data_IF_377421960848
#
_entry.id   IF_377421960848
#
_cell.length_a   1.000
_cell.length_b   1.000
_cell.length_c   1.000
_cell.angle_alpha   90.00
_cell.angle_beta   90.00
_cell.angle_gamma   90.00
#
_symmetry.space_group_name_H-M   'P 1'
#
loop_
_entity.id
_entity.type
_entity.pdbx_description
1 polymer ?
#
# COMPACT_ATOMS: atom_id res chain seq x y z
N UNK A 1 -30.39 -34.73 26.74
CA UNK A 1 -29.27 -34.64 26.04
C UNK A 1 -28.06 -34.07 26.68
N UNK A 2 -27.03 -34.57 26.71
CA UNK A 2 -25.34 -34.26 27.18
C UNK A 2 -25.26 -32.98 26.36
N UNK A 3 -24.51 -32.19 26.98
CA UNK A 3 -24.22 -30.63 26.64
C UNK A 3 -22.74 -30.70 27.26
N UNK A 4 -21.89 -30.16 26.02
CA UNK A 4 -20.60 -29.61 26.34
C UNK A 4 -20.25 -28.56 26.15
N UNK A 5 -19.27 -27.95 26.59
CA UNK A 5 -18.33 -26.46 26.68
C UNK A 5 -18.12 -26.47 24.90
N UNK A 6 -18.03 -25.09 24.61
CA UNK A 6 -17.10 -25.32 23.17
C UNK A 6 -15.52 -25.77 23.56
N UNK A 7 -14.42 -25.60 24.45
CA UNK A 7 -13.68 -26.29 25.01
C UNK A 7 -13.44 -27.29 24.72
N UNK A 8 -14.44 -28.86 25.43
CA UNK A 8 -14.65 -29.46 25.22
C UNK A 8 -14.85 -30.47 23.49
N UNK A 9 -15.55 -29.71 23.25
CA UNK A 9 -15.86 -29.87 22.01
C UNK A 9 -14.47 -29.43 20.87
N UNK A 10 -13.77 -28.13 21.31
CA UNK A 10 -12.84 -27.86 20.64
C UNK A 10 -11.56 -29.10 21.12
N UNK A 11 -11.31 -29.78 21.87
CA UNK A 11 -10.71 -30.93 22.11
C UNK A 11 -10.78 -31.87 21.68
N UNK A 12 -12.05 -32.25 21.49
CA UNK A 12 -12.44 -33.47 20.62
C UNK A 12 -12.37 -33.66 19.55
N UNK A 13 -12.53 -32.49 18.40
CA UNK A 13 -12.61 -31.94 17.67
C UNK A 13 -11.49 -31.45 16.92
N UNK A 14 -9.94 -31.67 17.64
CA UNK A 14 -8.93 -30.91 17.23
C UNK A 14 -8.90 -30.01 16.56
N UNK A 15 -9.53 -28.37 17.38
CA UNK A 15 -9.94 -27.16 16.70
C UNK A 15 -9.66 -26.36 17.93
N UNK A 16 -9.66 -24.73 17.32
CA UNK A 16 -9.41 -23.87 18.26
C UNK A 16 -10.90 -23.54 18.71
N UNK A 17 -11.29 -22.99 20.19
CA UNK A 17 -12.46 -22.94 20.94
C UNK A 17 -13.23 -21.56 20.07
N UNK A 18 -12.46 -20.59 19.44
CA UNK A 18 -12.48 -19.83 18.50
C UNK A 18 -13.41 -20.06 16.99
N UNK A 19 -12.98 -21.66 16.52
CA UNK A 19 -13.75 -21.57 15.18
C UNK A 19 -15.16 -22.52 15.86
N UNK A 20 -15.15 -23.32 16.99
CA UNK A 20 -16.30 -23.90 17.72
C UNK A 20 -17.37 -22.63 17.56
N UNK A 21 -16.96 -21.46 18.77
CA UNK A 21 -17.46 -20.57 18.84
C UNK A 21 -17.88 -19.45 17.64
N UNK A 22 -17.49 -19.71 16.44
CA UNK A 22 -17.83 -19.41 15.35
C UNK A 22 -18.87 -20.12 14.12
N UNK A 23 -18.56 -21.17 14.86
CA UNK A 23 -19.58 -22.64 13.70
C UNK A 23 -20.80 -22.32 14.71
N UNK A 24 -20.69 -22.03 15.86
CA UNK A 24 -21.98 -22.12 16.88
C UNK A 24 -22.79 -20.73 16.33
N UNK A 25 -22.21 -19.73 16.02
CA UNK A 25 -22.71 -18.33 15.74
C UNK A 25 -23.05 -18.41 14.24
N UNK A 26 -22.43 -19.14 13.56
CA UNK A 26 -22.86 -19.35 12.41
C UNK A 26 -24.00 -20.12 12.05
N UNK A 27 -24.84 -21.08 12.90
CA UNK A 27 -25.83 -21.95 12.89
C UNK A 27 -25.37 -23.18 12.24
N UNK A 28 -24.20 -23.31 12.13
CA UNK A 28 -23.49 -24.80 11.25
C UNK A 28 -23.35 -26.37 12.60
N UNK A 29 -23.61 -25.88 13.58
CA UNK A 29 -23.72 -26.90 14.88
C UNK A 29 -24.83 -27.23 15.26
N UNK A 30 -25.42 -28.44 14.36
CA UNK A 30 -26.77 -28.58 14.80
C UNK A 30 -26.88 -28.77 16.39
N UNK A 31 -28.20 -27.89 17.35
CA UNK A 31 -28.59 -27.89 18.42
C UNK A 31 -27.64 -27.17 19.33
N UNK A 32 -26.56 -26.31 18.63
CA UNK A 32 -25.95 -25.66 19.76
C UNK A 32 -27.15 -24.05 19.92
N UNK A 33 -26.83 -23.73 21.45
CA UNK A 33 -27.45 -23.01 22.10
C UNK A 33 -26.44 -21.93 22.61
N UNK A 34 -27.25 -20.85 23.14
CA UNK A 34 -26.55 -19.92 24.03
C UNK A 34 -27.16 -19.50 25.38
N UNK A 35 -26.03 -20.08 26.61
CA UNK A 35 -26.94 -20.12 27.60
C UNK A 35 -26.15 -19.00 28.48
N UNK A 36 -26.52 -17.83 29.16
CA UNK A 36 -25.59 -17.05 30.22
C UNK A 36 -24.22 -16.87 29.31
N UNK A 37 -24.47 -16.24 27.70
CA UNK A 37 -23.53 -15.79 27.43
C UNK A 37 -22.41 -16.76 26.38
N UNK A 38 -22.71 -17.73 27.33
CA UNK A 38 -22.04 -19.61 26.34
C UNK A 38 -22.47 -19.95 25.74
N UNK A 39 -21.65 -20.32 24.78
CA UNK A 39 -22.57 -21.58 23.99
C UNK A 39 -22.43 -22.84 24.43
N UNK A 40 -23.04 -23.88 24.39
CA UNK A 40 -23.06 -24.96 24.86
C UNK A 40 -23.93 -25.85 24.13
N UNK A 41 -23.09 -27.15 23.32
CA UNK A 41 -22.67 -27.92 22.13
C UNK A 41 -23.57 -29.41 23.02
N UNK A 42 -24.85 -29.93 21.57
CA UNK A 42 -25.03 -31.56 22.22
C UNK A 42 -23.34 -31.85 22.28
N UNK A 43 -23.38 -33.29 23.00
CA UNK A 43 -22.24 -33.82 22.83
C UNK A 43 -21.92 -34.73 21.86
N UNK A 44 -23.23 -34.90 21.22
CA UNK A 44 -23.29 -36.20 19.54
C UNK A 44 -22.88 -35.16 18.70
N UNK A 45 -22.74 -33.94 18.69
CA UNK A 45 -22.99 -33.01 17.68
C UNK A 45 -21.35 -33.55 16.95
N UNK A 46 -21.41 -33.51 15.45
CA UNK A 46 -20.74 -33.77 14.38
C UNK A 46 -19.94 -32.42 13.76
N UNK A 47 -18.69 -33.15 13.76
CA UNK A 47 -17.74 -31.55 13.12
C UNK A 47 -18.22 -31.84 11.84
N UNK A 48 -18.47 -30.07 11.14
CA UNK A 48 -18.67 -29.75 10.27
C UNK A 48 -17.52 -30.14 8.99
N UNK A 49 -18.12 -30.94 8.10
CA UNK A 49 -17.49 -31.57 7.23
C UNK A 49 -16.49 -30.59 6.10
N UNK A 50 -17.29 -29.15 6.24
CA UNK A 50 -16.46 -28.12 5.82
C UNK A 50 -16.28 -27.17 6.84
N UNK A 51 -14.90 -26.94 7.29
CA UNK A 51 -14.84 -26.16 8.28
C UNK A 51 -14.67 -23.98 8.19
N UNK A 52 -14.71 -24.25 6.58
CA UNK A 52 -14.32 -22.96 5.74
C UNK A 52 -16.15 -22.68 5.51
N UNK A 53 -16.41 -21.07 5.62
CA UNK A 53 -17.66 -20.93 5.58
C UNK A 53 -18.25 -21.28 4.47
N UNK A 54 -19.74 -21.92 4.27
CA UNK A 54 -20.19 -21.83 3.31
C UNK A 54 -20.67 -20.30 3.46
N UNK A 55 -20.67 -19.25 2.75
CA UNK A 55 -21.00 -18.09 2.15
C UNK A 55 -21.34 -18.07 1.50
N UNK A 56 -22.74 -17.93 1.18
CA UNK A 56 -24.03 -16.88 0.22
C UNK A 56 -22.97 -15.89 -0.66
N UNK A 57 -21.61 -15.60 0.03
CA UNK A 57 -21.12 -14.32 -0.22
C UNK A 57 -20.07 -15.11 -1.49
N UNK A 58 -19.59 -16.84 -1.48
CA UNK A 58 -18.67 -16.98 -2.67
C UNK A 58 -19.18 -17.04 -3.96
N UNK A 59 -20.75 -17.41 -3.61
CA UNK A 59 -21.22 -17.68 -5.36
C UNK A 59 -21.71 -16.17 -6.07
N UNK A 60 -22.22 -15.03 -4.98
CA UNK A 60 -22.68 -13.61 -5.32
C UNK A 60 -21.10 -12.76 -5.61
N UNK A 61 -19.96 -13.55 -5.28
CA UNK A 61 -18.45 -12.84 -5.48
C UNK A 61 -17.93 -13.30 -6.69
N UNK A 62 -18.29 -14.68 -7.10
CA UNK A 62 -17.91 -15.06 -8.27
C UNK A 62 -18.33 -14.66 -9.62
N UNK A 63 -20.24 -14.21 -9.57
CA UNK A 63 -21.14 -13.85 -10.15
C UNK A 63 -20.97 -12.57 -10.61
N UNK A 64 -20.45 -11.63 -9.31
CA UNK A 64 -20.04 -10.15 -9.51
C UNK A 64 -18.70 -9.87 -10.08
N UNK A 65 -17.14 -10.76 -9.98
CA UNK A 65 -16.44 -10.91 -10.86
C UNK A 65 -16.86 -11.63 -12.40
N UNK A 66 -17.20 -12.74 -12.44
CA UNK A 66 -17.76 -12.46 -14.18
C UNK A 66 -18.49 -11.37 -14.95
N UNK A 67 -19.53 -10.85 -13.92
CA UNK A 67 -20.10 -9.60 -14.37
C UNK A 67 -19.26 -8.50 -14.44
N UNK A 68 -18.49 -8.34 -13.93
CA UNK A 68 -17.84 -7.01 -13.94
C UNK A 68 -16.65 -7.29 -15.30
N UNK A 69 -16.47 -8.19 -15.53
CA UNK A 69 -15.40 -8.75 -16.81
C UNK A 69 -16.25 -8.69 -18.04
N UNK A 70 -17.27 -8.72 -17.66
CA UNK A 70 -18.41 -9.50 -19.07
C UNK A 70 -18.33 -7.46 -19.04
N UNK A 71 -18.71 -7.14 -18.29
CA UNK A 71 -19.06 -5.44 -18.68
C UNK A 71 -18.00 -4.48 -18.87
N UNK A 72 -16.64 -5.01 -18.65
CA UNK A 72 -15.59 -4.59 -19.54
C UNK A 72 -15.14 -5.08 -21.23
N UNK A 73 -15.52 -6.32 -20.63
CA UNK A 73 -15.74 -6.82 -21.88
C UNK A 73 -16.57 -6.41 -22.62
N UNK A 74 -17.99 -6.01 -22.68
CA UNK A 74 -18.98 -5.82 -23.36
C UNK A 74 -18.29 -3.88 -24.28
N UNK A 75 -18.08 -3.57 -22.63
CA UNK A 75 -17.58 -1.89 -22.97
C UNK A 75 -16.73 -1.90 -23.87
N UNK A 76 -15.15 -2.61 -23.79
CA UNK A 76 -14.89 -2.49 -25.18
C UNK A 76 -15.19 -2.92 -26.36
N UNK A 77 -16.08 -3.79 -26.41
CA UNK A 77 -16.78 -3.90 -27.78
C UNK A 77 -18.07 -2.85 -28.48
N UNK A 78 -18.07 -2.11 -27.59
CA UNK A 78 -19.04 -0.81 -27.87
C UNK A 78 -18.13 0.38 -28.09
N UNK A 79 -17.06 0.74 -27.68
CA UNK A 79 -15.63 1.58 -27.98
C UNK A 79 -15.38 1.33 -29.54
N UNK A 80 -15.10 0.04 -29.63
CA UNK A 80 -14.54 -0.31 -30.90
C UNK A 80 -15.98 -0.35 -31.92
N UNK A 81 -17.05 0.16 -31.95
CA UNK A 81 -18.04 0.20 -33.14
C UNK A 81 -18.48 1.77 -33.02
N UNK A 82 -17.95 2.38 -32.15
CA UNK A 82 -18.60 3.98 -32.38
C UNK A 82 -17.30 4.68 -32.84
N UNK A 83 -16.12 4.37 -32.84
CA UNK A 83 -15.09 5.30 -33.30
C UNK A 83 -13.98 4.70 -34.49
N UNK A 84 -14.88 4.27 -35.72
CA UNK A 84 -13.61 3.81 -36.53
C UNK A 84 -12.07 4.65 -36.84
N UNK A 85 -11.01 3.94 -36.92
CA UNK A 85 -9.95 4.89 -37.13
C UNK A 85 -10.07 6.19 -37.94
N UNK A 86 -9.95 7.18 -37.45
CA UNK A 86 -9.44 8.31 -38.53
C UNK A 86 -8.85 8.78 -39.57
N UNK A 87 -8.36 8.58 -40.47
CA UNK A 87 -7.21 8.64 -41.79
C UNK A 87 -6.73 10.34 -41.29
N UNK A 88 -5.27 10.05 -40.74
CA UNK A 88 -4.52 10.86 -40.64
C UNK A 88 -4.04 12.16 -41.88
N UNK A 89 -3.94 12.99 -41.76
CA UNK A 89 -3.49 14.10 -43.14
C UNK A 89 -2.03 14.65 -42.62
N UNK A 90 -1.61 14.09 -43.94
CA UNK A 90 -0.24 14.44 -43.74
C UNK A 90 0.09 16.00 -44.14
N UNK A 91 0.80 16.57 -42.67
CA UNK A 91 1.10 17.92 -42.83
C UNK A 91 2.85 18.04 -42.56
N UNK A 92 3.56 18.27 -43.88
CA UNK A 92 4.91 18.68 -43.87
C UNK A 92 5.55 19.90 -42.69
N UNK A 93 5.82 19.69 -41.41
CA UNK A 93 6.59 20.91 -40.91
C UNK A 93 8.54 20.62 -40.76
N UNK A 94 9.18 21.19 -40.62
CA UNK A 94 10.57 21.57 -40.84
C UNK A 94 11.09 21.42 -39.43
N UNK A 95 12.29 20.63 -40.10
CA UNK A 95 13.45 20.31 -38.95
C UNK A 95 14.03 21.57 -37.92
N UNK A 96 14.13 21.70 -36.99
CA UNK A 96 14.66 22.25 -35.70
C UNK A 96 15.58 21.18 -35.05
N UNK A 97 16.50 21.35 -34.44
CA UNK A 97 17.23 20.28 -33.47
C UNK A 97 17.01 20.57 -32.21
N UNK A 98 15.47 20.26 -31.68
CA UNK A 98 14.89 20.02 -30.40
C UNK A 98 15.60 18.82 -29.89
N UNK A 99 15.20 19.27 -28.56
CA UNK A 99 15.38 18.38 -27.14
C UNK A 99 15.04 16.66 -27.53
N UNK A 100 15.39 15.78 -26.93
CA UNK A 100 14.58 14.46 -27.29
C UNK A 100 13.32 14.83 -27.04
N UNK A 101 12.11 13.90 -28.07
CA UNK A 101 10.86 13.80 -28.01
C UNK A 101 10.31 13.15 -26.89
N UNK A 102 10.16 13.66 -25.37
CA UNK A 102 9.86 12.78 -24.21
C UNK A 102 8.11 12.58 -25.16
N UNK A 103 8.38 10.69 -24.84
CA UNK A 103 7.54 10.34 -24.77
C UNK A 103 6.33 10.84 -24.14
N UNK A 104 4.85 10.83 -25.17
CA UNK A 104 3.92 11.75 -24.72
C UNK A 104 2.89 10.65 -23.89
N UNK A 105 3.23 9.36 -23.55
CA UNK A 105 3.26 8.15 -22.60
C UNK A 105 3.38 8.39 -21.48
N UNK A 106 4.55 8.49 -21.15
CA UNK A 106 5.65 8.30 -19.97
C UNK A 106 5.33 10.09 -19.34
N UNK A 107 5.19 10.88 -20.11
CA UNK A 107 4.49 12.06 -19.46
C UNK A 107 3.48 12.35 -18.67
N UNK A 108 2.28 11.70 -19.31
CA UNK A 108 1.36 11.40 -18.99
C UNK A 108 0.78 10.91 -18.05
N UNK A 109 2.00 9.20 -17.36
CA UNK A 109 1.47 8.56 -16.83
C UNK A 109 1.92 9.08 -15.31
N UNK A 110 1.02 8.72 -14.60
CA UNK A 110 0.44 9.29 -12.93
C UNK A 110 0.59 10.78 -13.04
N UNK A 111 0.05 11.86 -13.10
CA UNK A 111 0.23 13.03 -14.16
C UNK A 111 0.47 14.07 -12.87
N UNK A 112 -0.52 13.87 -11.80
CA UNK A 112 0.02 14.41 -10.56
C UNK A 112 1.13 14.20 -10.03
N UNK A 113 1.86 13.15 -9.74
CA UNK A 113 3.11 12.67 -9.36
C UNK A 113 4.22 13.64 -10.01
N UNK A 114 3.54 13.21 -11.35
CA UNK A 114 5.12 13.90 -12.15
C UNK A 114 5.06 15.50 -12.85
N UNK A 115 4.02 15.96 -11.58
CA UNK A 115 3.78 17.40 -12.28
C UNK A 115 4.68 18.45 -10.82
N UNK A 116 5.46 18.87 -11.07
CA UNK A 116 6.19 19.85 -9.98
C UNK A 116 5.18 21.22 -9.70
N UNK A 117 4.71 21.06 -8.12
CA UNK A 117 4.11 22.27 -7.21
C UNK A 117 4.58 22.68 -6.35
N UNK A 118 4.12 23.87 -5.55
CA UNK A 118 4.70 23.97 -4.14
C UNK A 118 3.16 23.73 -3.17
N UNK A 119 3.70 22.87 -2.31
CA UNK A 119 3.02 22.85 -1.30
C UNK A 119 1.41 23.57 -0.84
N UNK A 120 0.32 23.38 -1.29
CA UNK A 120 -0.81 24.02 -0.72
C UNK A 120 -1.40 24.30 -2.64
N UNK A 121 -0.88 24.01 -2.88
CA UNK A 121 -0.84 24.06 -4.36
C UNK A 121 -2.21 22.90 -5.61
N UNK A 122 -1.91 21.91 -4.85
CA UNK A 122 -2.33 20.63 -5.20
C UNK A 122 -3.59 20.45 -6.30
N UNK A 123 -4.17 21.47 -5.33
CA UNK A 123 -5.43 21.36 -6.44
C UNK A 123 -5.51 22.72 -6.88
N UNK A 124 -4.90 23.94 -7.31
CA UNK A 124 -4.58 24.51 -8.18
C UNK A 124 -3.91 23.89 -9.35
N UNK A 125 -2.93 22.99 -9.26
CA UNK A 125 -2.45 22.32 -9.76
C UNK A 125 -3.28 20.93 -10.95
N UNK A 126 -4.20 20.82 -10.64
CA UNK A 126 -4.93 19.35 -10.69
C UNK A 126 -5.80 20.29 -12.02
N UNK A 127 -6.35 21.58 -11.20
CA UNK A 127 -7.47 22.34 -12.32
C UNK A 127 -6.72 23.11 -13.69
N UNK A 128 -5.39 22.84 -13.39
CA UNK A 128 -4.45 23.77 -14.65
C UNK A 128 -4.52 22.13 -16.31
N UNK A 129 -4.62 21.21 -15.12
CA UNK A 129 -4.83 20.01 -16.56
C UNK A 129 -5.88 20.15 -17.71
N UNK A 130 -5.09 20.73 -18.80
CA UNK A 130 -6.48 20.97 -20.00
C UNK A 130 -7.26 19.93 -20.58
N UNK A 131 -6.62 18.04 -20.47
CA UNK A 131 -7.28 16.99 -20.53
C UNK A 131 -8.49 17.09 -19.79
N UNK A 132 -9.50 16.99 -19.39
CA UNK A 132 -10.52 16.29 -19.02
C UNK A 132 -9.99 15.39 -17.94
N UNK A 133 -9.39 13.94 -18.66
CA UNK A 133 -9.31 12.89 -18.19
C UNK A 133 -8.29 13.28 -17.79
N UNK A 134 -7.24 13.62 -17.88
CA UNK A 134 -5.71 13.65 -17.22
C UNK A 134 -6.04 14.27 -15.74
N UNK A 135 -7.08 15.35 -16.21
CA UNK A 135 -7.22 15.94 -14.60
C UNK A 135 -8.40 14.93 -13.91
N UNK A 136 -9.24 14.30 -14.49
CA UNK A 136 -9.81 13.45 -13.81
C UNK A 136 -8.95 12.44 -12.67
N UNK A 137 -7.84 11.83 -13.52
CA UNK A 137 -7.10 10.78 -13.15
C UNK A 137 -5.89 11.30 -11.94
N UNK A 138 -5.12 12.82 -12.86
CA UNK A 138 -4.88 13.86 -10.77
C UNK A 138 -5.61 13.89 -9.78
N UNK A 139 -7.03 13.83 -10.10
CA UNK A 139 -7.85 14.18 -9.06
C UNK A 139 -7.69 12.84 -8.27
N UNK A 140 -8.15 11.61 -9.12
CA UNK A 140 -7.82 10.64 -8.17
C UNK A 140 -6.34 10.17 -7.56
N UNK A 141 -5.43 10.40 -7.93
CA UNK A 141 -3.96 10.74 -7.39
C UNK A 141 -4.22 11.27 -6.06
N UNK A 142 -4.71 12.56 -6.34
CA UNK A 142 -4.51 13.22 -4.84
C UNK A 142 -5.61 12.43 -3.89
N UNK A 143 -6.88 11.90 -4.33
CA UNK A 143 -7.90 11.35 -3.29
C UNK A 143 -6.86 10.00 -3.02
N UNK A 144 -6.47 9.25 -3.51
CA UNK A 144 -5.21 8.42 -3.01
C UNK A 144 -4.56 8.65 -1.73
N UNK A 145 -4.02 9.87 -1.98
CA UNK A 145 -2.70 10.08 -1.54
C UNK A 145 -3.12 11.26 -0.39
N UNK A 146 -4.45 11.80 -0.36
CA UNK A 146 -4.97 12.20 0.64
C UNK A 146 -6.06 10.81 1.61
N UNK A 147 -5.73 9.81 1.50
CA UNK A 147 -6.13 8.92 2.37
C UNK A 147 -7.61 8.82 1.98
N UNK A 148 -8.23 8.94 0.69
CA UNK A 148 -9.98 8.61 0.64
C UNK A 148 -9.74 7.60 -0.46
N UNK A 149 -9.20 6.44 -0.15
CA UNK A 149 -8.62 5.41 -1.09
C UNK A 149 -10.47 4.91 -1.66
N UNK A 150 -11.50 5.04 -1.30
CA UNK A 150 -12.78 4.65 -2.13
C UNK A 150 -13.19 5.52 -2.72
N UNK A 151 -12.64 6.52 -2.54
CA UNK A 151 -13.39 7.97 -4.00
C UNK A 151 -11.99 7.71 -5.26
N UNK A 152 -10.79 7.66 -4.41
CA UNK A 152 -9.75 7.27 -5.68
C UNK A 152 -10.05 5.75 -6.67
N UNK A 153 -10.79 4.83 -5.86
CA UNK A 153 -11.07 3.54 -6.41
C UNK A 153 -12.46 3.75 -7.39
N UNK A 154 -13.37 4.47 -6.81
CA UNK A 154 -14.50 4.64 -7.76
C UNK A 154 -14.35 5.53 -8.98
N UNK A 155 -13.69 6.45 -8.77
CA UNK A 155 -12.85 7.88 -9.48
C UNK A 155 -12.04 6.70 -11.09
N UNK A 156 -11.50 6.14 -10.39
CA UNK A 156 -10.75 4.92 -11.25
C UNK A 156 -10.60 4.08 -12.00
N UNK A 157 -12.44 3.19 -11.53
CA UNK A 157 -12.77 2.09 -11.75
C UNK A 157 -13.70 2.20 -13.52
N UNK A 158 -13.89 3.62 -13.59
CA UNK A 158 -14.06 4.26 -14.92
C UNK A 158 -13.10 4.30 -16.14
N UNK A 159 -12.05 4.20 -15.55
CA UNK A 159 -11.18 4.12 -16.99
C UNK A 159 -9.92 3.28 -17.36
N UNK A 160 -10.11 2.07 -16.51
CA UNK A 160 -9.36 0.76 -16.72
C UNK A 160 -9.56 -0.08 -18.53
N UNK A 161 -10.21 0.74 -18.88
CA UNK A 161 -10.46 0.51 -20.32
C UNK A 161 -10.63 1.38 -21.01
N UNK A 162 -9.90 2.44 -20.56
CA UNK A 162 -9.49 4.30 -21.06
C UNK A 162 -8.60 3.96 -22.48
N UNK A 163 -8.95 4.67 -23.35
CA UNK A 163 -8.49 4.68 -25.34
C UNK A 163 -6.27 5.31 -24.95
N UNK A 164 -6.81 5.82 -24.25
CA UNK A 164 -5.07 6.49 -23.68
C UNK A 164 -4.67 5.45 -22.86
N UNK A 165 -3.75 5.18 -23.44
CA UNK A 165 -2.83 4.08 -22.48
C UNK A 165 -2.24 4.45 -21.23
N UNK A 166 -1.56 5.76 -21.14
CA UNK A 166 -1.20 6.41 -20.07
C UNK A 166 -2.02 6.52 -19.18
N UNK A 167 -3.51 6.96 -19.73
CA UNK A 167 -4.39 7.04 -18.47
C UNK A 167 -5.23 5.78 -17.90
N UNK A 168 -5.18 4.59 -18.75
CA UNK A 168 -5.07 3.10 -18.57
C UNK A 168 -4.30 2.99 -17.35
N UNK A 169 -3.17 3.06 -17.71
CA UNK A 169 -2.07 2.46 -16.70
C UNK A 169 -2.11 3.74 -15.33
N UNK A 170 -2.67 4.14 -15.01
CA UNK A 170 -2.46 5.20 -13.81
C UNK A 170 -3.49 4.76 -13.41
N UNK A 171 -5.07 4.47 -14.40
CA UNK A 171 -6.03 3.50 -13.17
C UNK A 171 -5.79 2.74 -12.87
N UNK A 172 -5.11 1.80 -13.49
CA UNK A 172 -4.99 0.81 -13.20
C UNK A 172 -4.34 0.65 -11.78
N UNK A 173 -2.47 1.34 -12.37
CA UNK A 173 -2.26 1.41 -11.40
C UNK A 173 -3.45 1.90 -9.49
N UNK A 174 -3.39 3.02 -9.70
CA UNK A 174 -4.47 4.03 -8.57
C UNK A 174 -5.61 2.72 -8.35
N UNK A 175 -6.65 2.31 -9.13
CA UNK A 175 -7.09 1.41 -8.82
C UNK A 175 -6.82 0.01 -7.83
N UNK A 176 -5.42 -0.76 -8.42
CA UNK A 176 -4.92 -1.53 -7.43
C UNK A 176 -4.60 -0.88 -5.79
N UNK A 177 -3.39 0.03 -5.58
CA UNK A 177 -3.62 0.44 -4.99
C UNK A 177 -4.51 0.93 -3.51
N UNK A 178 -5.77 1.42 -4.16
CA UNK A 178 -6.35 2.03 -3.53
C UNK A 178 -7.32 0.97 -3.14
N UNK A 179 -7.77 -0.52 -3.84
CA UNK A 179 -8.37 -1.44 -3.40
C UNK A 179 -7.41 -2.33 -2.44
N UNK A 180 -6.60 -1.72 -1.95
CA UNK A 180 -5.71 -2.93 -0.85
C UNK A 180 -6.04 -2.43 0.29
N UNK A 181 -6.23 -1.06 0.95
CA UNK A 181 -6.27 -0.56 2.11
C UNK A 181 -8.19 -1.08 2.07
N UNK A 182 -8.85 -1.34 1.24
CA UNK A 182 -9.77 -1.21 0.99
C UNK A 182 -10.45 -2.65 1.34
N UNK A 183 -9.57 -3.98 1.67
CA UNK A 183 -9.63 -5.21 1.26
C UNK A 183 -9.90 -5.84 0.10
N UNK A 184 -10.17 -5.33 -1.07
CA UNK A 184 -10.57 -5.81 -2.57
C UNK A 184 -9.81 -6.09 -2.97
N UNK A 185 -8.92 -7.21 -2.40
CA UNK A 185 -7.52 -7.46 -3.10
C UNK A 185 -8.06 -8.56 -4.58
N UNK A 186 -9.13 -8.53 -4.94
CA UNK A 186 -9.49 -9.59 -6.65
C UNK A 186 -9.73 -8.63 -7.14
N UNK A 187 -10.31 -7.20 -6.86
CA UNK A 187 -10.24 -6.20 -7.79
C UNK A 187 -8.49 -5.18 -7.86
N UNK A 188 -8.15 -5.42 -7.24
CA UNK A 188 -6.39 -4.62 -6.83
C UNK A 188 -5.49 -5.86 -7.93
N UNK A 189 -5.62 -6.94 -7.42
CA UNK A 189 -5.00 -8.27 -8.84
C UNK A 189 -5.92 -8.09 -10.33
N UNK A 190 -6.99 -8.02 -10.27
CA UNK A 190 -7.58 -7.98 -12.00
C UNK A 190 -6.88 -6.09 -12.86
N UNK A 191 -6.71 -5.45 -11.98
CA UNK A 191 -6.20 -4.34 -12.45
C UNK A 191 -4.39 -4.23 -13.01
N UNK A 192 -3.79 -4.44 -11.96
CA UNK A 192 -2.71 -5.35 -11.99
C UNK A 192 -2.28 -6.48 -13.58
N UNK A 193 -3.22 -7.36 -13.21
CA UNK A 193 -3.40 -8.33 -14.66
C UNK A 193 -3.85 -7.16 -15.68
N UNK A 194 -4.71 -6.48 -15.68
CA UNK A 194 -5.38 -5.77 -17.14
C UNK A 194 -3.84 -4.43 -17.09
N UNK A 195 -3.35 -4.10 -16.44
CA UNK A 195 -1.87 -3.43 -16.77
C UNK A 195 -1.04 -4.29 -17.59
N UNK A 196 -0.68 -5.15 -17.10
CA UNK A 196 0.38 -6.15 -18.08
C UNK A 196 -0.04 -7.04 -19.07
N UNK A 197 -1.32 -7.33 -19.30
CA UNK A 197 -1.92 -7.56 -20.75
C UNK A 197 -2.14 -6.28 -21.66
N UNK A 198 -1.94 -4.69 -21.34
CA UNK A 198 -1.51 -3.43 -22.08
C UNK A 198 -0.29 -3.41 -22.17
N UNK A 199 0.65 -3.72 -21.47
CA UNK A 199 1.77 -3.18 -21.77
C UNK A 199 2.70 -4.53 -23.01
N UNK A 200 2.20 -5.82 -22.55
CA UNK A 200 2.47 -7.02 -23.25
C UNK A 200 2.04 -6.48 -24.93
N UNK A 201 0.19 -6.12 -25.07
CA UNK A 201 0.03 -6.15 -26.31
C UNK A 201 0.62 -4.38 -27.31
N UNK A 202 1.65 -3.78 -26.26
CA UNK A 202 2.44 -2.53 -26.80
C UNK A 202 3.66 -2.97 -26.76
N UNK A 203 4.38 -4.04 -26.85
CA UNK A 203 5.99 -4.24 -26.64
C UNK A 203 6.92 -3.81 -28.23
N UNK A 204 5.89 -4.28 -29.11
CA UNK A 204 6.45 -3.74 -30.14
C UNK A 204 6.48 -2.88 -31.17
N UNK A 205 5.49 -1.52 -30.25
CA UNK A 205 4.98 -0.81 -30.84
C UNK A 205 5.99 0.49 -30.16
N UNK A 206 6.48 0.20 -29.19
CA UNK A 206 7.02 1.26 -28.19
C UNK A 206 8.00 0.40 -27.06
N UNK A 207 9.00 0.31 -28.03
CA UNK A 207 10.08 -0.57 -27.17
C UNK A 207 10.84 -0.23 -26.18
N UNK A 208 11.07 1.40 -26.01
CA UNK A 208 11.96 1.66 -24.89
C UNK A 208 11.16 1.96 -23.68
N UNK A 209 9.71 3.01 -24.44
CA UNK A 209 8.84 3.32 -23.02
C UNK A 209 7.95 1.86 -22.51
N UNK A 210 7.37 1.18 -23.33
CA UNK A 210 6.91 -0.17 -22.69
C UNK A 210 7.89 -1.06 -21.48
N UNK A 211 9.60 -0.92 -21.87
CA UNK A 211 10.25 -1.24 -20.83
C UNK A 211 10.24 -0.64 -19.66
N UNK A 212 10.45 0.83 -19.95
CA UNK A 212 10.32 1.83 -18.83
C UNK A 212 9.20 1.37 -17.91
N UNK A 213 8.17 1.54 -18.09
CA UNK A 213 6.79 1.41 -17.92
C UNK A 213 6.73 -0.17 -17.12
N UNK A 214 7.49 -1.10 -17.56
CA UNK A 214 7.14 -2.41 -17.33
C UNK A 214 7.90 -2.50 -16.22
N UNK A 215 9.57 -1.86 -16.38
CA UNK A 215 10.65 -2.02 -15.04
C UNK A 215 9.90 -1.68 -13.95
N UNK A 216 9.68 -0.50 -14.05
CA UNK A 216 9.22 0.92 -13.07
C UNK A 216 7.99 0.11 -12.08
N UNK A 217 7.15 -0.09 -12.60
CA UNK A 217 6.18 -0.91 -12.63
C UNK A 217 6.16 -2.51 -11.71
N UNK A 218 6.68 -3.23 -12.28
CA UNK A 218 6.69 -4.22 -11.77
C UNK A 218 8.01 -4.31 -10.69
N UNK A 219 9.17 -3.28 -10.89
CA UNK A 219 9.79 -2.98 -9.92
C UNK A 219 9.25 -2.63 -8.43
N UNK A 220 8.32 -1.83 -8.51
CA UNK A 220 7.64 -1.00 -7.26
C UNK A 220 6.98 -1.81 -6.76
N UNK A 221 5.73 -2.83 -7.61
CA UNK A 221 4.84 -3.48 -6.94
C UNK A 221 5.39 -5.07 -6.54
N UNK A 222 7.05 -5.00 -6.58
CA UNK A 222 7.73 -6.08 -6.19
C UNK A 222 8.05 -5.91 -4.86
N UNK A 223 8.96 -4.80 -4.62
CA UNK A 223 9.52 -4.19 -3.57
C UNK A 223 8.42 -3.66 -2.46
N UNK A 224 7.43 -2.76 -3.00
CA UNK A 224 6.57 -2.22 -2.08
C UNK A 224 5.34 -3.11 -1.68
N UNK A 225 5.42 -4.57 -2.55
CA UNK A 225 4.21 -5.52 -1.51
C UNK A 225 5.55 -6.58 -1.02
N UNK A 226 6.63 -6.52 -0.75
CA UNK A 226 7.37 -7.52 -0.67
C UNK A 226 7.31 -8.87 -1.00
N UNK A 227 7.39 -8.80 -2.53
CA UNK A 227 7.10 -10.19 -3.66
C UNK A 227 8.44 -10.10 -4.35
N UNK A 228 9.32 -11.09 -4.80
CA UNK A 228 10.31 -11.52 -4.82
C UNK A 228 10.74 -10.95 -6.61
N UNK A 229 11.39 -10.05 -6.81
CA UNK A 229 11.83 -9.69 -8.04
C UNK A 229 11.53 -10.83 -9.28
N UNK A 230 10.70 -10.49 -10.30
CA UNK A 230 10.83 -11.68 -11.10
C UNK A 230 11.76 -12.04 -12.29
N UNK A 231 12.27 -12.95 -12.60
CA UNK A 231 13.77 -13.08 -13.63
C UNK A 231 13.47 -12.39 -14.64
N UNK A 232 14.76 -11.57 -14.61
CA UNK A 232 14.53 -10.94 -16.44
C UNK A 232 14.13 -9.29 -15.90
N UNK A 233 13.85 -9.43 -14.82
CA UNK A 233 13.59 -7.70 -14.46
C UNK A 233 14.82 -6.62 -15.19
N UNK A 234 14.66 -5.88 -16.06
CA UNK A 234 15.71 -4.86 -16.13
C UNK A 234 16.22 -3.90 -14.79
N UNK A 235 17.98 -3.76 -14.74
CA UNK A 235 18.13 -3.22 -13.28
C UNK A 235 17.55 -1.95 -13.33
N UNK A 236 17.70 -1.52 -12.18
CA UNK A 236 17.07 -0.01 -11.95
C UNK A 236 18.11 0.98 -12.82
N UNK A 237 18.73 0.56 -13.45
CA UNK A 237 19.81 1.68 -13.78
C UNK A 237 19.99 1.73 -15.65
N UNK A 238 19.18 0.43 -15.65
CA UNK A 238 18.50 0.78 -17.16
C UNK A 238 17.26 1.37 -17.69
N UNK A 239 16.11 1.62 -17.02
CA UNK A 239 14.86 2.51 -16.73
C UNK A 239 14.50 3.46 -15.90
N UNK A 240 15.65 3.79 -15.01
CA UNK A 240 15.92 4.89 -14.09
C UNK A 240 15.66 6.16 -15.33
N UNK A 241 16.70 6.40 -16.38
CA UNK A 241 17.41 7.54 -16.91
C UNK A 241 15.75 7.94 -17.69
N UNK A 242 14.92 6.87 -18.14
CA UNK A 242 13.29 7.08 -19.20
C UNK A 242 12.52 7.87 -18.63
N UNK A 243 12.50 7.23 -17.33
CA UNK A 243 11.62 7.99 -16.11
C UNK A 243 11.57 9.67 -16.10
N UNK A 244 10.08 10.11 -16.42
CA UNK A 244 9.81 11.61 -15.84
C UNK A 244 10.41 11.77 -14.92
N UNK A 245 10.57 13.53 -14.18
CA UNK A 245 11.19 13.97 -12.95
C UNK A 245 10.48 13.07 -11.88
N UNK A 246 9.20 13.24 -11.87
CA UNK A 246 8.36 13.27 -10.68
C UNK A 246 8.15 11.00 -10.15
N UNK A 247 8.08 10.31 -11.63
CA UNK A 247 8.46 9.02 -11.53
C UNK A 247 9.41 8.44 -11.13
N UNK A 248 10.58 9.59 -11.75
CA UNK A 248 11.86 9.25 -11.35
C UNK A 248 12.66 9.15 -10.10
N UNK A 249 12.12 10.22 -9.61
CA UNK A 249 12.08 10.69 -8.05
C UNK A 249 11.29 9.53 -6.98
N UNK A 250 10.44 8.89 -7.60
CA UNK A 250 9.75 7.78 -7.00
C UNK A 250 10.10 6.51 -7.09
N UNK A 251 11.28 6.24 -8.69
CA UNK A 251 11.82 4.97 -8.11
C UNK A 251 12.67 5.00 -7.99
N UNK A 252 13.82 6.05 -7.39
CA UNK A 252 14.77 6.15 -6.42
C UNK A 252 14.18 5.79 -5.12
N UNK A 253 12.80 6.57 -4.84
CA UNK A 253 12.33 5.95 -3.20
C UNK A 253 12.33 4.58 -3.17
N UNK A 254 11.69 3.89 -4.12
CA UNK A 254 11.31 2.72 -3.99
C UNK A 254 12.74 1.83 -4.31
N UNK A 255 13.70 2.32 -4.81
CA UNK A 255 15.18 1.67 -4.99
C UNK A 255 15.98 1.66 -3.34
N UNK A 256 15.40 3.14 -2.40
CA UNK A 256 16.37 2.93 -1.18
C UNK A 256 15.24 2.22 -0.64
N UNK A 257 14.27 1.68 -0.61
CA UNK A 257 13.05 1.37 0.01
C UNK A 257 14.00 -0.21 -0.33
N UNK A 258 14.01 -0.39 -1.41
CA UNK A 258 15.20 -2.01 -1.46
C UNK A 258 16.09 -1.83 -0.43
N UNK A 259 16.86 -1.42 -0.69
CA UNK A 259 18.22 -0.86 0.15
C UNK A 259 17.88 -1.23 2.08
N UNK A 260 16.86 -0.69 2.56
CA UNK A 260 16.68 -0.03 3.65
C UNK A 260 16.09 -1.92 3.54
N UNK A 261 15.33 -2.83 3.30
CA UNK A 261 14.86 -4.11 3.68
C UNK A 261 16.25 -4.63 3.30
N UNK A 262 17.38 -4.80 2.47
CA UNK A 262 18.05 -5.38 2.41
C UNK A 262 19.06 -5.38 3.53
N UNK A 263 18.82 -4.00 4.88
CA UNK A 263 19.82 -3.67 5.44
C UNK A 263 20.81 -2.73 5.40
N UNK A 264 20.95 -2.21 4.37
CA UNK A 264 22.11 -1.14 3.28
C UNK A 264 21.76 -0.03 3.70
N UNK A 265 21.09 0.77 5.00
CA UNK A 265 20.92 1.93 5.56
C UNK A 265 21.66 3.14 4.64
N UNK A 266 23.30 2.75 4.55
CA UNK A 266 24.20 3.88 4.35
C UNK A 266 23.76 4.09 2.87
N UNK A 267 24.00 3.25 1.95
CA UNK A 267 23.67 2.88 0.76
C UNK A 267 22.40 3.73 0.49
N UNK A 268 21.17 3.52 1.10
CA UNK A 268 20.00 3.80 0.99
C UNK A 268 19.97 5.28 1.33
N UNK A 269 20.17 6.09 2.28
CA UNK A 269 20.75 7.20 3.10
C UNK A 269 21.36 7.85 1.47
N UNK A 270 22.73 7.53 0.84
CA UNK A 270 23.39 8.66 0.34
C UNK A 270 22.30 8.61 -0.82
N UNK A 271 22.03 7.24 -1.26
CA UNK A 271 20.55 7.28 -2.35
C UNK A 271 19.45 8.55 -2.39
N UNK A 272 19.53 8.61 -1.40
CA UNK A 272 18.27 9.59 -0.60
C UNK A 272 18.54 11.15 -0.77
N UNK A 273 19.56 11.40 -0.27
CA UNK A 273 20.20 12.17 -0.18
C UNK A 273 21.08 12.72 -1.57
N UNK A 274 21.18 12.44 -2.53
CA UNK A 274 21.62 12.32 -3.77
C UNK A 274 20.43 13.10 -4.51
N UNK A 275 19.57 12.41 -4.40
CA UNK A 275 18.27 12.74 -4.78
C UNK A 275 17.42 13.95 -4.89
N UNK A 276 17.39 13.91 -3.63
CA UNK A 276 17.03 15.37 -3.28
C UNK A 276 18.03 16.61 -3.54
N UNK A 277 19.33 16.24 -3.67
CA UNK A 277 19.69 17.41 -4.39
C UNK A 277 19.88 17.42 -5.69
N UNK A 278 19.60 16.50 -6.63
CA UNK A 278 19.61 16.42 -8.24
C UNK A 278 18.29 17.80 -8.69
N UNK A 279 17.17 17.39 -7.77
CA UNK A 279 16.10 17.64 -8.29
C UNK A 279 15.93 19.19 -8.15
N UNK A 280 15.86 20.11 -9.21
CA UNK A 280 15.30 21.97 -9.30
C UNK A 280 14.23 22.04 -9.17
N UNK A 281 13.43 21.31 -8.95
CA UNK A 281 11.73 21.04 -8.70
C UNK A 281 10.94 20.19 -7.90
N UNK A 282 10.03 20.79 -7.35
CA UNK A 282 9.61 19.90 -6.13
C UNK A 282 8.47 19.35 -6.90
N UNK A 283 8.85 17.97 -6.60
CA UNK A 283 7.43 16.80 -6.46
C UNK A 283 7.28 16.59 -5.45
N UNK A 284 5.89 16.75 -4.66
CA UNK A 284 5.84 16.60 -3.06
C UNK A 284 5.68 15.60 -3.01
N UNK A 285 4.40 14.89 -3.75
CA UNK A 285 4.10 13.11 -3.34
C UNK A 285 5.60 12.17 -3.48
N UNK A 286 6.46 12.09 -4.06
CA UNK A 286 7.01 11.76 -4.61
C UNK A 286 8.34 11.66 -3.62
N UNK A 287 8.71 13.36 -3.63
CA UNK A 287 9.88 13.60 -2.20
C UNK A 287 9.14 13.08 -0.64
N UNK A 288 7.83 13.07 -0.34
CA UNK A 288 7.39 12.92 0.84
C UNK A 288 7.31 11.46 1.00
N UNK A 289 7.59 10.41 0.05
CA UNK A 289 8.10 8.91 0.07
C UNK A 289 9.57 9.17 0.42
N UNK A 290 10.19 9.79 -0.65
CA UNK A 290 11.56 9.71 -0.73
C UNK A 290 12.24 9.74 0.95
N UNK A 291 11.86 10.92 1.62
CA UNK A 291 12.10 11.48 2.45
C UNK A 291 11.48 10.73 3.52
N UNK A 292 10.30 9.73 3.60
CA UNK A 292 10.09 8.76 4.70
C UNK A 292 10.86 7.71 4.70
N UNK A 293 11.45 6.90 3.82
CA UNK A 293 12.66 6.17 3.98
C UNK A 293 14.15 6.60 4.35
N UNK A 294 14.01 8.06 4.43
CA UNK A 294 15.30 7.92 5.08
C UNK A 294 14.83 8.35 6.70
N UNK A 295 13.94 8.55 7.35
CA UNK A 295 13.77 8.21 8.74
C UNK A 295 13.60 6.90 8.77
N UNK A 296 13.67 6.17 8.17
CA UNK A 296 13.47 5.01 8.36
C UNK A 296 14.89 4.20 8.16
N UNK A 297 15.66 4.68 7.79
CA UNK A 297 17.24 4.36 7.71
C UNK A 297 17.96 4.84 9.32
N UNK A 298 17.39 6.47 9.04
CA UNK A 298 17.98 6.96 10.38
C UNK A 298 17.65 6.52 11.44
N UNK A 299 16.31 6.00 11.77
CA UNK A 299 15.69 5.40 13.03
C UNK A 299 16.47 4.20 13.29
N UNK A 300 17.03 3.20 12.07
CA UNK A 300 17.57 2.57 12.21
C UNK A 300 19.15 2.00 12.29
N UNK A 301 19.66 3.61 12.32
CA UNK A 301 21.00 4.26 12.79
C UNK A 301 21.02 4.93 13.95
N UNK A 302 19.82 4.93 14.65
CA UNK A 302 19.73 5.49 15.99
C UNK A 302 19.77 6.85 15.83
N UNK A 303 20.18 7.77 14.88
CA UNK A 303 19.93 9.10 14.23
C UNK A 303 18.66 9.94 14.18
N UNK A 304 18.06 9.96 15.54
CA UNK A 304 16.95 10.26 15.70
C UNK A 304 16.80 12.16 15.13
N UNK A 305 17.51 12.79 15.22
CA UNK A 305 17.45 14.31 15.12
C UNK A 305 17.60 14.26 13.88
N UNK A 306 18.32 13.46 12.92
CA UNK A 306 18.32 13.94 11.55
C UNK A 306 16.80 13.03 10.96
N UNK A 307 16.37 12.36 11.62
CA UNK A 307 15.02 11.30 11.52
C UNK A 307 13.97 12.72 11.40
N UNK A 308 14.35 13.48 12.21
CA UNK A 308 13.18 14.35 13.06
C UNK A 308 13.04 15.31 11.86
N UNK A 309 14.21 15.71 11.70
CA UNK A 309 14.23 16.89 10.35
C UNK A 309 13.85 16.80 8.92
N UNK A 310 13.92 15.39 8.97
CA UNK A 310 13.11 14.83 7.50
C UNK A 310 11.69 14.43 7.75
N UNK A 311 11.35 14.07 8.48
CA UNK A 311 9.81 13.97 9.25
C UNK A 311 9.43 15.28 9.15
N UNK A 312 9.50 16.42 9.73
CA UNK A 312 9.02 17.78 9.52
C UNK A 312 9.48 18.20 8.24
N UNK A 313 10.27 18.02 7.38
CA UNK A 313 10.20 18.98 6.03
C UNK A 313 9.11 17.68 5.33
N UNK A 314 9.11 16.38 5.53
CA UNK A 314 8.45 15.84 4.72
C UNK A 314 6.60 15.93 5.12
N UNK A 315 6.57 16.70 6.20
CA UNK A 315 5.19 16.91 6.78
C UNK A 315 4.61 18.58 6.57
N UNK A 316 5.96 19.51 6.26
CA UNK A 316 5.71 21.02 5.28
C UNK A 316 5.13 20.44 4.21
N UNK A 317 5.71 19.63 3.66
CA UNK A 317 5.20 19.30 2.19
C UNK A 317 3.65 18.60 2.04
N UNK A 318 3.48 18.03 3.06
CA UNK A 318 2.07 16.79 3.19
C UNK A 318 1.27 17.88 3.59
N UNK A 319 1.17 18.52 4.82
CA UNK A 319 -0.02 18.58 5.38
C UNK A 319 -0.63 19.97 4.67
N UNK A 320 0.20 20.62 3.94
CA UNK A 320 -1.04 21.95 3.21
C UNK A 320 -1.99 21.67 2.51
N UNK A 321 -1.93 20.40 1.46
CA UNK A 321 -2.42 19.66 0.32
C UNK A 321 -3.40 18.26 1.07
N UNK A 322 -3.20 17.78 2.68
CA UNK A 322 -3.60 16.73 3.34
C UNK A 322 -2.81 15.72 2.85
N UNK A 323 -2.00 15.42 1.91
CA UNK A 323 -1.68 14.11 1.53
C UNK A 323 -0.31 13.31 2.31
N UNK A 324 -1.41 12.36 3.04
CA UNK A 324 -1.13 11.75 4.43
C UNK A 324 -0.95 10.44 4.30
N UNK A 325 -1.32 10.28 3.44
CA UNK A 325 -1.76 7.84 2.95
C UNK A 325 -0.21 7.82 3.00
N UNK A 326 0.87 8.27 2.64
CA UNK A 326 1.86 7.79 2.79
C UNK A 326 2.81 7.28 4.10
N UNK A 327 2.29 8.31 5.12
CA UNK A 327 2.57 8.35 6.48
C UNK A 327 1.91 7.12 6.92
N UNK A 328 0.68 6.78 6.63
CA UNK A 328 -0.31 5.59 7.15
C UNK A 328 0.33 4.69 6.90
N UNK A 329 0.63 4.15 5.59
CA UNK A 329 1.41 2.84 5.04
C UNK A 329 2.84 3.10 5.59
N UNK A 330 3.75 3.62 6.28
CA UNK A 330 4.96 3.55 6.62
C UNK A 330 4.85 3.53 8.18
N UNK A 331 3.63 4.14 9.00
CA UNK A 331 3.76 4.10 10.35
C UNK A 331 4.72 3.39 11.61
N UNK A 332 4.82 1.86 11.06
CA UNK A 332 5.09 0.80 11.82
C UNK A 332 6.66 1.05 11.59
N UNK A 333 6.97 1.41 10.60
CA UNK A 333 8.67 1.01 9.78
C UNK A 333 9.16 2.91 10.32
N UNK A 334 8.31 4.23 10.66
CA UNK A 334 9.15 5.47 10.92
C UNK A 334 9.30 5.03 12.86
N UNK A 335 9.16 4.18 13.39
CA UNK A 335 9.85 3.77 14.88
C UNK A 335 8.84 4.75 15.83
N UNK A 336 8.06 4.83 15.73
CA UNK A 336 7.43 5.57 16.49
C UNK A 336 7.64 7.70 16.60
N UNK A 337 8.16 7.72 15.64
CA UNK A 337 8.36 9.48 15.13
C UNK A 337 7.09 9.86 14.74
N UNK A 338 6.12 9.16 14.28
CA UNK A 338 4.50 9.95 14.52
C UNK A 338 3.74 10.03 15.76
N UNK A 339 4.61 9.45 16.43
CA UNK A 339 3.92 9.54 18.05
C UNK A 339 5.19 10.38 18.75
N UNK A 340 5.83 10.95 18.74
CA UNK A 340 6.95 11.64 19.52
C UNK A 340 7.08 13.36 18.39
N UNK A 341 6.29 13.12 17.73
CA UNK A 341 6.71 14.73 16.65
C UNK A 341 4.68 14.96 16.32
N UNK A 342 4.90 14.25 15.33
CA UNK A 342 3.28 14.83 14.46
C UNK A 342 2.30 14.39 15.89
N UNK A 343 1.85 13.88 16.88
CA UNK A 343 0.56 13.65 17.55
C UNK A 343 0.66 14.46 18.83
N UNK A 344 2.13 15.20 19.01
CA UNK A 344 2.27 16.30 19.38
C UNK A 344 1.45 17.74 19.42
N UNK A 345 2.22 17.80 17.89
CA UNK A 345 1.56 19.14 17.48
C UNK A 345 0.41 19.26 16.46
N UNK A 346 0.30 17.92 16.21
CA UNK A 346 -1.20 17.94 15.24
C UNK A 346 -2.09 16.43 15.45
N UNK A 347 -2.84 16.61 16.62
CA UNK A 347 -3.13 15.03 17.29
C UNK A 347 -4.34 14.82 15.92
N UNK A 348 -5.01 16.21 15.46
CA UNK A 348 -6.08 15.24 14.28
C UNK A 348 -5.40 14.62 13.58
N UNK A 349 -4.76 16.20 12.61
CA UNK A 349 -4.10 14.45 11.47
C UNK A 349 -3.65 13.79 11.90
N UNK A 350 -2.89 13.00 13.38
CA UNK A 350 -2.29 11.68 13.28
C UNK A 350 -3.37 10.87 13.66
N UNK A 351 -4.84 11.10 14.00
CA UNK A 351 -5.62 10.22 14.22
C UNK A 351 -5.90 9.82 12.90
N UNK A 352 -6.70 10.64 11.75
CA UNK A 352 -6.46 10.25 10.37
C UNK A 352 -5.29 9.46 10.02
N UNK A 353 -4.22 9.59 9.96
CA UNK A 353 -2.98 8.89 9.78
C UNK A 353 -3.07 7.34 10.47
N UNK A 354 -3.41 7.15 11.42
CA UNK A 354 -3.67 6.17 12.39
C UNK A 354 -5.08 5.84 11.90
N UNK A 355 -5.84 5.82 11.41
CA UNK A 355 -6.94 5.34 10.26
C UNK A 355 -6.29 4.64 9.12
N UNK A 356 -5.58 5.50 8.12
CA UNK A 356 -5.12 5.14 7.42
C UNK A 356 -4.17 3.96 7.64
N UNK A 357 -3.37 3.64 8.95
CA UNK A 357 -2.27 2.56 9.16
C UNK A 357 -2.94 1.23 9.23
N UNK A 358 -4.15 1.54 9.91
CA UNK A 358 -5.22 0.20 10.25
C UNK A 358 -6.15 -0.26 8.85
N UNK A 359 -6.05 0.34 8.03
CA UNK A 359 -6.90 -0.08 6.77
C UNK A 359 -5.81 -0.82 5.53
N UNK A 360 -4.89 -0.05 5.88
CA UNK A 360 -3.64 -0.30 4.67
C UNK A 360 -2.38 -1.57 5.29
N UNK A 361 -2.82 -1.57 6.79
CA UNK A 361 -2.15 -2.94 7.67
C UNK A 361 -2.97 -4.20 6.97
N UNK A 362 -4.13 -4.18 7.91
CA UNK A 362 -5.31 -4.83 6.78
C UNK A 362 -5.21 -5.52 5.57
N UNK A 363 -4.85 -4.20 4.64
CA UNK A 363 -5.37 -4.94 3.32
C UNK A 363 -3.86 -6.20 2.91
N UNK A 364 -2.27 -4.95 3.26
CA UNK A 364 -1.30 -5.25 2.95
C UNK A 364 -1.39 -7.37 3.26
N UNK A 365 -1.63 -7.51 4.78
CA UNK A 365 -1.95 -8.85 5.79
C UNK A 365 -2.79 -9.85 4.64
N UNK A 366 -3.71 -9.70 3.93
CA UNK A 366 -4.78 -10.24 2.78
C UNK A 366 -3.75 -10.50 1.63
N UNK A 367 -2.46 -9.57 1.28
CA UNK A 367 -2.05 -9.87 0.40
C UNK A 367 -0.72 -11.02 0.56
N UNK A 368 -0.38 -10.97 1.69
CA UNK A 368 0.88 -12.04 2.28
C UNK A 368 0.33 -13.27 2.68
N UNK A 369 -0.70 -13.60 3.42
CA UNK A 369 -1.57 -14.12 4.25
C UNK A 369 -2.59 -14.31 3.79
N UNK A 370 -2.98 -15.47 2.02
CA UNK A 370 -4.51 -15.66 1.94
C UNK A 370 -5.02 -16.33 3.13
N UNK A 371 -4.17 -17.50 3.61
CA UNK A 371 -4.75 -18.68 3.99
C UNK A 371 -4.91 -18.69 5.78
N UNK A 372 -4.52 -18.04 6.09
CA UNK A 372 -3.92 -17.53 8.02
C UNK A 372 -5.14 -16.03 8.16
N UNK A 373 -4.77 -15.43 7.17
CA UNK A 373 -5.84 -13.73 7.86
C UNK A 373 -5.08 -13.86 9.05
N UNK A 374 -4.09 -14.12 9.36
CA UNK A 374 -3.75 -13.50 11.04
C UNK A 374 -2.34 -13.47 11.13
N UNK A 375 -1.82 -12.33 11.62
CA UNK A 375 -0.51 -11.64 11.71
C UNK A 375 -0.72 -12.23 12.98
N UNK A 376 0.20 -12.32 14.23
CA UNK A 376 -0.57 -11.89 15.19
C UNK A 376 0.26 -10.21 15.89
N UNK A 377 0.91 -9.91 14.51
CA UNK A 377 1.23 -8.66 14.88
C UNK A 377 -0.16 -7.82 14.88
N UNK A 378 -0.72 -7.91 14.61
CA UNK A 378 -2.34 -6.82 13.96
C UNK A 378 -2.87 -6.94 15.81
N UNK A 379 -2.58 -7.91 16.66
CA UNK A 379 -3.15 -7.18 18.22
C UNK A 379 -2.51 -5.97 18.81
N UNK A 380 -1.55 -5.59 17.98
CA UNK A 380 -0.41 -4.73 19.00
C UNK A 380 -1.61 -3.12 18.50
N UNK A 381 -1.53 -2.76 19.60
CA UNK A 381 -1.95 -1.03 19.33
C UNK A 381 -0.50 -0.30 18.83
N UNK A 382 -0.53 0.93 17.39
CA UNK A 382 0.00 1.57 17.44
C UNK A 382 1.50 1.62 18.30
N UNK A 383 1.16 2.18 19.04
CA UNK A 383 2.32 2.34 20.44
C UNK A 383 2.69 1.03 20.81
N UNK A 384 1.89 0.00 21.17
CA UNK A 384 2.95 -1.48 21.17
C UNK A 384 3.77 -1.70 19.94
N UNK A 385 3.05 -1.79 18.26
CA UNK A 385 4.02 -1.91 17.38
C UNK A 385 5.34 -0.79 17.60
N UNK A 386 5.16 0.96 17.53
CA UNK A 386 6.02 1.27 18.10
C UNK A 386 7.21 1.20 18.63
N UNK A 387 6.88 0.44 20.12
CA UNK A 387 7.74 0.20 21.16
C UNK A 387 8.38 -1.21 20.67
N UNK A 388 7.57 -1.79 19.86
CA UNK A 388 8.49 -3.51 19.55
C UNK A 388 9.15 -3.50 18.58
N UNK A 389 9.06 -2.69 17.30
CA UNK A 389 9.73 -2.24 16.02
C UNK A 389 10.91 -1.47 16.64
N UNK A 390 11.30 -0.68 17.36
CA UNK A 390 12.55 0.06 18.15
C UNK A 390 13.32 -0.85 18.90
N UNK A 391 12.06 -1.99 19.84
CA UNK A 391 13.12 -2.84 20.24
C UNK A 391 13.73 -4.12 19.23
N UNK A 392 13.06 -3.99 18.53
CA UNK A 392 13.62 -5.05 17.16
C UNK A 392 14.83 -4.44 16.52
N UNK A 393 15.04 -3.07 16.16
CA UNK A 393 15.95 -2.48 16.23
C UNK A 393 17.45 -2.47 17.31
N UNK A 394 17.12 -3.46 18.16
CA UNK A 394 18.45 -3.25 19.76
C UNK A 394 18.12 -2.04 20.30
N UNK A 395 17.24 -1.25 20.40
CA UNK A 395 17.24 -0.15 21.06
C UNK A 395 17.09 -0.03 22.67
N UNK A 396 17.80 0.18 23.91
CA UNK A 396 17.23 -0.26 25.06
C UNK A 396 15.96 0.50 25.48
N UNK A 397 15.29 -0.12 26.59
CA UNK A 397 14.33 0.46 26.65
C UNK A 397 14.28 2.37 27.88
N UNK A 398 15.55 2.68 28.07
CA UNK A 398 16.22 3.79 28.28
C UNK A 398 16.09 4.78 26.81
N UNK A 399 16.56 4.57 25.94
CA UNK A 399 16.06 4.71 24.63
C UNK A 399 14.96 5.06 23.88
N UNK A 400 14.26 3.87 24.24
CA UNK A 400 12.60 4.28 23.73
C UNK A 400 12.16 5.50 24.76
N UNK A 401 11.81 5.08 25.87
CA UNK A 401 11.42 5.74 26.98
C UNK A 401 11.63 7.39 26.68
N UNK A 402 12.98 8.16 26.06
CA UNK A 402 13.48 9.05 26.11
C UNK A 402 13.29 9.73 24.56
N UNK A 403 12.89 8.74 23.76
CA UNK A 403 12.41 9.02 22.37
C UNK A 403 11.01 9.19 22.23
N UNK A 404 9.97 8.59 22.83
CA UNK A 404 8.74 8.62 22.95
C UNK A 404 8.41 9.37 24.31
N UNK A 405 8.56 10.03 25.28
CA UNK A 405 8.81 10.54 26.35
C UNK A 405 7.45 9.56 27.25
N UNK A 406 7.89 8.99 27.59
CA UNK A 406 7.62 8.29 28.51
C UNK A 406 8.49 7.40 29.25
N UNK A 407 8.19 7.11 30.67
CA UNK A 407 8.86 6.05 31.56
C UNK A 407 9.54 4.44 31.29
N UNK A 408 10.35 3.91 31.35
CA UNK A 408 10.91 3.45 31.06
C UNK A 408 9.88 1.70 31.75
N UNK A 409 9.29 2.18 32.65
CA UNK A 409 8.54 0.85 33.06
C UNK A 409 6.98 0.88 32.29
N UNK A 410 6.76 1.74 31.45
CA UNK A 410 5.97 2.00 30.33
C UNK A 410 5.96 1.24 29.52
N UNK A 411 7.33 1.64 29.11
CA UNK A 411 7.79 0.39 27.84
C UNK A 411 8.23 -0.64 27.98
N UNK A 412 8.25 -0.90 29.43
CA UNK A 412 8.48 -2.67 29.73
C UNK A 412 6.80 -3.35 30.00
N UNK A 413 6.13 -1.84 30.09
CA UNK A 413 4.49 -2.75 30.10
C UNK A 413 4.01 -2.77 28.65
N UNK A 414 4.34 -2.31 27.78
CA UNK A 414 4.17 -1.96 26.42
C UNK A 414 4.77 -3.28 25.77
N UNK A 415 6.15 -3.80 26.07
CA UNK A 415 7.14 -5.12 25.81
C UNK A 415 5.98 -5.71 26.21
N UNK A 416 6.01 -5.55 27.71
CA UNK A 416 5.30 -7.21 28.39
C UNK A 416 4.06 -7.64 27.32
N UNK A 417 2.53 -6.54 27.26
CA UNK A 417 1.77 -6.84 26.50
C UNK A 417 2.31 -6.93 25.29
N UNK A 418 2.97 -6.81 24.32
CA UNK A 418 3.60 -7.09 23.44
C UNK A 418 3.89 -8.37 23.19
N UNK A 419 4.99 -8.94 23.89
CA UNK A 419 5.30 -10.24 24.00
C UNK A 419 4.28 -11.34 24.13
N UNK A 420 3.02 -11.10 25.25
CA UNK A 420 1.55 -11.97 25.12
C UNK A 420 1.06 -12.16 23.90
N UNK A 421 0.75 -10.92 23.76
CA UNK A 421 -0.16 -10.69 21.95
C UNK A 421 0.58 -11.38 21.18
N UNK A 422 2.16 -11.34 20.72
CA UNK A 422 2.65 -11.89 19.98
C UNK A 422 3.05 -13.63 20.31
N UNK A 423 2.98 -13.85 21.46
CA UNK A 423 3.02 -15.22 21.98
C UNK A 423 4.84 -15.73 21.78
N UNK A 424 5.59 -14.61 22.06
CA UNK A 424 6.76 -14.82 22.13
C UNK A 424 7.44 -14.25 23.64
N UNK A 425 8.42 -14.90 24.28
CA UNK A 425 9.12 -14.68 25.46
C UNK A 425 10.45 -14.07 25.30
N UNK A 426 11.15 -13.89 24.26
CA UNK A 426 12.55 -13.08 24.36
C UNK A 426 12.40 -12.03 23.12
N UNK A 427 13.09 -10.81 23.57
CA UNK A 427 12.92 -9.78 22.72
C UNK A 427 13.12 -9.75 21.75
N UNK A 428 14.74 -10.85 21.18
CA UNK A 428 15.32 -11.19 19.77
C UNK A 428 14.54 -11.91 19.04
N UNK A 429 12.97 -12.63 19.66
CA UNK A 429 12.00 -13.04 18.64
C UNK A 429 11.08 -11.62 18.27
N UNK A 430 11.24 -10.79 18.26
CA UNK A 430 10.88 -9.59 17.92
C UNK A 430 11.32 -9.06 16.39
N UNK A 431 12.32 -9.55 16.34
CA UNK A 431 12.78 -9.45 14.54
C UNK A 431 12.18 -9.95 13.49
N UNK A 432 11.38 -10.92 14.15
CA UNK A 432 10.80 -11.88 12.56
C UNK A 432 9.13 -11.23 12.35
N UNK A 433 9.09 -10.68 13.62
CA UNK A 433 7.72 -9.71 13.66
C UNK A 433 7.36 -8.36 13.23
N UNK A 434 9.04 -7.56 12.92
CA UNK A 434 8.85 -6.64 12.73
C UNK A 434 9.97 -5.82 11.49
N UNK A 435 10.61 -6.92 11.29
CA UNK A 435 11.82 -6.51 10.72
C UNK A 435 12.04 -7.57 9.64
N UNK A 436 10.77 -8.49 9.11
CA UNK A 436 10.96 -9.67 8.35
C UNK A 436 9.34 -9.30 7.77
#
# INVERSE_FOLDING_TARGET
>A
MEFCSVREISVLWGVSERLVQRLCAEGRIEGAQKLSGSWIIPSDAQKPKNLRTTRSDDQNFKEDEANTLKQHASNRNLYAQKNPPAETPSTSSKDFPGEPLQSTILANLMPLMNTSFTPGNCQNTINQFDDPDLRTIALAEYCYFSGKAEEAAQITGGFLSHENLAIRLSACLIYAYANLPLGKINQARFALAEMQLELNAHKDSLPQENKAIEGFVTYAASVLLHLPLPKGLPPVEAFLPLLPSGLRTFALYVHAHQLYLEGDYSRSLGLVEAALMMDNATYPISEIYLRLVAIMDYMSLKRTEDARAHLLAAWDLARPDGLIEAFGEHHGLLGGMLESVIKKDWPEDFKKIIDITYRFSAGWRRVHNPVTQETIADNLTTTEFAVSMLAARKWTNKEISIHLDVSENTVKSYLASAFRKLGISRRQDLEQYMLK
#
